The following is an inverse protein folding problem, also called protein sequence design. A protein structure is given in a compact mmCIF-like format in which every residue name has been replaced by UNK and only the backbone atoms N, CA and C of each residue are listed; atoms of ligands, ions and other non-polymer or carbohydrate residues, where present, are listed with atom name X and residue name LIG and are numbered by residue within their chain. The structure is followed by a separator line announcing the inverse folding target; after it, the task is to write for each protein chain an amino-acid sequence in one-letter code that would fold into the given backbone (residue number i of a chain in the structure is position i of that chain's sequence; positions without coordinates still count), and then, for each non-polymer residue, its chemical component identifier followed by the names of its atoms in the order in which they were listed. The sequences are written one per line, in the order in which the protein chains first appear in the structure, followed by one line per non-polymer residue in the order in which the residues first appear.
data_IF_289077108639
#
_entry.id   IF_289077108639
#
_cell.length_a   1.000
_cell.length_b   1.000
_cell.length_c   1.000
_cell.angle_alpha   90.00
_cell.angle_beta   90.00
_cell.angle_gamma   90.00
#
_symmetry.space_group_name_H-M   'P 1'
#
loop_
_entity.id
_entity.type
_entity.pdbx_description
1 polymer ?
#
# COMPACT_ATOMS: atom_id res chain seq x y z
N UNK A 1 -7.85 -11.06 13.63
CA UNK A 1 -8.35 -9.68 12.75
C UNK A 1 -9.79 -9.68 13.11
N UNK A 2 -10.28 -10.80 13.28
CA UNK A 2 -12.11 -10.18 13.71
C UNK A 2 -12.13 -9.68 15.10
N UNK A 3 -11.37 -9.81 15.34
CA UNK A 3 -11.47 -8.92 17.17
C UNK A 3 -11.19 -7.38 17.50
N UNK A 4 -10.46 -6.69 16.24
CA UNK A 4 -9.78 -5.59 16.41
C UNK A 4 -10.92 -4.66 15.50
N UNK A 5 -12.02 -4.65 14.66
CA UNK A 5 -12.75 -3.99 14.66
C UNK A 5 -12.83 -3.59 12.59
N UNK A 6 -11.60 -4.42 12.36
CA UNK A 6 -11.67 -3.82 10.72
C UNK A 6 -12.56 -4.92 9.80
N UNK A 7 -13.06 -3.98 8.96
CA UNK A 7 -13.61 -4.56 7.79
C UNK A 7 -12.35 -4.74 6.54
N UNK A 8 -11.66 -5.78 6.14
CA UNK A 8 -10.82 -5.62 5.24
C UNK A 8 -11.25 -5.93 3.72
N UNK A 9 -11.03 -5.17 3.06
CA UNK A 9 -11.79 -4.59 1.58
C UNK A 9 -10.63 -5.71 0.53
N UNK A 10 -10.13 -7.05 0.19
CA UNK A 10 -9.23 -7.98 -0.09
C UNK A 10 -9.84 -8.06 -2.19
N UNK A 11 -9.41 -7.46 -2.40
CA UNK A 11 -9.74 -8.20 -4.16
C UNK A 11 -8.70 -8.78 -4.72
N UNK A 12 -8.66 -10.30 -4.75
CA UNK A 12 -7.94 -10.58 -5.47
C UNK A 12 -7.78 -11.09 -6.83
N UNK A 13 -6.92 -10.95 -7.25
CA UNK A 13 -6.29 -10.82 -8.61
C UNK A 13 -6.03 -12.26 -9.04
N UNK A 14 -6.53 -12.90 -10.57
CA UNK A 14 -5.80 -14.39 -11.07
C UNK A 14 -4.49 -13.97 -11.40
N UNK A 15 -3.87 -15.27 -10.87
CA UNK A 15 -2.28 -15.14 -11.58
C UNK A 15 -2.30 -14.48 -13.09
N UNK A 16 -2.93 -14.85 -13.73
CA UNK A 16 -3.06 -15.34 -15.65
C UNK A 16 -3.02 -13.83 -15.78
N UNK A 17 -3.63 -12.87 -15.19
CA UNK A 17 -3.76 -11.43 -15.58
C UNK A 17 -2.51 -10.73 -15.68
N UNK A 18 -1.12 -11.39 -14.70
CA UNK A 18 -0.12 -10.42 -14.68
C UNK A 18 0.63 -10.95 -15.72
N UNK A 19 0.64 -12.22 -16.33
CA UNK A 19 1.26 -12.56 -17.60
C UNK A 19 1.28 -11.96 -18.76
N UNK A 20 0.65 -10.90 -19.19
CA UNK A 20 0.24 -10.09 -20.21
C UNK A 20 1.04 -8.51 -20.41
N UNK A 21 1.74 -8.15 -18.49
CA UNK A 21 2.11 -7.04 -18.77
C UNK A 21 3.48 -6.55 -18.52
N UNK A 22 4.38 -7.01 -19.64
CA UNK A 22 5.88 -6.39 -20.14
C UNK A 22 6.60 -7.37 -19.15
N UNK A 23 7.49 -8.18 -19.24
CA UNK A 23 8.65 -8.75 -18.18
C UNK A 23 9.83 -7.45 -18.84
N UNK A 24 9.41 -6.78 -18.10
CA UNK A 24 10.69 -5.61 -17.62
C UNK A 24 10.56 -5.12 -16.71
N UNK A 25 11.32 -5.43 -15.29
CA UNK A 25 11.89 -4.93 -14.13
C UNK A 25 10.41 -5.28 -13.09
N UNK A 26 9.89 -5.98 -13.30
CA UNK A 26 9.21 -6.45 -11.76
C UNK A 26 8.02 -5.29 -11.44
N UNK A 27 7.37 -4.66 -12.61
CA UNK A 27 6.65 -3.37 -11.90
C UNK A 27 5.26 -4.02 -12.50
N UNK A 28 4.07 -3.88 -11.69
CA UNK A 28 3.18 -4.84 -12.22
C UNK A 28 2.05 -3.29 -12.19
N UNK A 29 2.14 -3.02 -13.54
CA UNK A 29 0.74 -1.92 -13.58
C UNK A 29 -0.54 -2.80 -13.38
N UNK A 30 -1.30 -1.74 -12.19
CA UNK A 30 -2.87 -2.11 -11.65
C UNK A 30 -3.37 -1.82 -12.76
N UNK A 31 -4.58 -2.54 -13.05
CA UNK A 31 -5.39 -2.32 -14.12
C UNK A 31 -6.52 -1.57 -13.91
N UNK A 32 -6.59 -0.03 -14.11
CA UNK A 32 -7.35 1.14 -13.99
C UNK A 32 -8.25 0.85 -13.05
N UNK A 33 -9.63 -0.27 -13.77
CA UNK A 33 -10.35 -0.36 -13.30
C UNK A 33 -10.28 -0.75 -11.90
N UNK A 34 -9.71 -1.76 -11.89
CA UNK A 34 -9.28 -1.96 -10.34
C UNK A 34 -8.73 -1.03 -9.36
N UNK A 35 -7.81 -0.31 -9.99
CA UNK A 35 -7.83 0.84 -9.23
C UNK A 35 -8.87 1.67 -8.76
N UNK A 36 -9.51 1.68 -9.82
CA UNK A 36 -11.16 2.92 -9.66
C UNK A 36 -11.53 1.59 -8.87
N UNK A 37 -12.42 0.77 -8.77
CA UNK A 37 -12.80 0.17 -8.06
C UNK A 37 -12.37 0.34 -6.61
N UNK A 38 -11.19 -0.15 -6.17
CA UNK A 38 -10.70 -0.14 -4.92
C UNK A 38 -10.85 0.97 -4.50
N UNK A 39 -10.65 2.28 -5.37
CA UNK A 39 -10.97 3.83 -4.34
C UNK A 39 -12.40 4.41 -4.21
N UNK A 40 -13.42 3.86 -5.02
CA UNK A 40 -15.15 3.86 -4.62
C UNK A 40 -15.44 3.02 -3.52
N UNK A 41 -14.98 1.84 -3.49
CA UNK A 41 -14.82 1.14 -1.93
C UNK A 41 -14.72 2.08 -0.95
N UNK A 42 -12.75 2.27 -0.62
CA UNK A 42 -12.66 3.03 0.44
C UNK A 42 -13.11 4.59 0.24
N UNK A 43 -13.53 5.15 -0.69
CA UNK A 43 -13.97 6.49 -0.68
C UNK A 43 -13.40 7.61 0.23
N UNK A 44 -11.92 7.81 -0.38
CA UNK A 44 -11.64 8.39 0.38
C UNK A 44 -12.08 10.05 -0.29
N UNK A 45 -12.48 10.92 1.61
CA UNK A 45 -12.78 12.26 1.56
C UNK A 45 -12.03 13.10 2.03
N UNK A 46 -12.61 14.44 1.72
CA UNK A 46 -11.73 15.94 2.07
C UNK A 46 -10.88 15.50 3.31
N UNK A 47 -9.72 16.06 3.57
CA UNK A 47 -8.53 15.64 5.06
C UNK A 47 -8.32 14.92 5.04
N UNK A 48 -8.78 13.47 4.64
CA UNK A 48 -8.15 11.96 5.30
C UNK A 48 -6.76 11.97 4.31
N UNK A 49 -5.96 11.48 5.22
CA UNK A 49 -4.58 10.63 4.91
C UNK A 49 -4.74 9.38 4.11
N UNK A 50 -4.10 9.60 3.39
CA UNK A 50 -3.91 8.26 2.34
C UNK A 50 -2.22 7.14 2.13
N UNK A 51 -2.43 6.13 2.46
CA UNK A 51 -1.24 5.88 2.16
C UNK A 51 -1.10 4.86 1.48
N UNK A 52 -0.08 4.54 0.92
CA UNK A 52 0.97 3.54 -0.25
C UNK A 52 2.10 3.12 -0.36
N UNK A 53 1.79 1.88 0.63
CA UNK A 53 3.37 1.31 0.80
C UNK A 53 4.28 0.70 -0.18
N UNK A 54 3.63 0.27 -1.39
CA UNK A 54 4.13 0.22 -2.71
C UNK A 54 4.15 0.72 -3.73
N UNK A 55 4.05 2.48 -3.44
CA UNK A 55 3.13 2.87 -4.31
C UNK A 55 3.36 3.14 -5.88
N UNK A 56 4.07 2.40 -6.37
CA UNK A 56 4.48 2.49 -8.09
C UNK A 56 4.95 3.98 -8.45
N UNK A 57 4.45 4.12 -9.49
CA UNK A 57 4.13 5.56 -9.98
C UNK A 57 3.08 6.58 -9.69
N UNK A 58 2.43 6.16 -7.95
CA UNK A 58 1.55 6.76 -7.70
C UNK A 58 0.07 6.99 -8.12
N UNK A 59 -0.35 5.45 -9.09
CA UNK A 59 -1.20 5.98 -10.04
C UNK A 59 -2.76 5.55 -9.09
N UNK A 60 -2.41 4.77 -7.84
CA UNK A 60 -3.27 4.58 -6.84
C UNK A 60 -3.78 6.06 -6.24
N UNK A 61 -2.64 6.80 -5.68
CA UNK A 61 -2.76 7.75 -4.98
C UNK A 61 -3.24 8.64 -5.77
N UNK A 62 -2.87 9.21 -7.21
CA UNK A 62 -3.64 9.98 -8.25
C UNK A 62 -5.19 9.93 -7.97
N UNK A 63 -5.72 8.54 -8.26
CA UNK A 63 -6.84 7.87 -8.76
C UNK A 63 -7.86 8.24 -7.37
N UNK A 64 -7.09 8.15 -5.94
CA UNK A 64 -7.73 9.10 -5.22
C UNK A 64 -8.23 10.55 -5.43
N UNK A 65 -7.33 11.46 -5.59
CA UNK A 65 -7.61 12.79 -5.78
C UNK A 65 -8.25 12.84 -7.13
N UNK A 66 -8.31 12.15 -8.18
CA UNK A 66 -9.60 11.90 -9.20
C UNK A 66 -10.70 11.68 -8.62
N UNK A 67 -11.12 10.61 -7.64
CA UNK A 67 -12.44 10.75 -6.98
C UNK A 67 -12.90 11.83 -6.31
N UNK A 68 -12.05 12.50 -5.58
CA UNK A 68 -12.54 13.56 -4.78
C UNK A 68 -12.68 14.71 -6.20
N UNK A 69 -11.95 14.46 -7.37
CA UNK A 69 -12.21 15.89 -8.15
C UNK A 69 -13.72 15.65 -9.13
N UNK A 70 -13.96 14.43 -9.50
CA UNK A 70 -15.50 13.82 -9.47
C UNK A 70 -16.36 13.85 -8.97
N UNK A 71 -16.31 13.90 -7.26
CA UNK A 71 -17.32 14.49 -6.87
C UNK A 71 -17.67 15.91 -6.61
N UNK A 72 -16.66 16.63 -7.23
CA UNK A 72 -16.64 18.48 -7.26
C UNK A 72 -15.73 18.43 -6.34
N UNK A 73 -15.30 18.09 -5.26
CA UNK A 73 -14.52 18.39 -4.07
C UNK A 73 -12.97 18.41 -4.68
N UNK A 74 -12.08 18.83 -3.80
CA UNK A 74 -10.86 19.76 -3.58
C UNK A 74 -9.49 18.69 -3.20
N UNK A 75 -9.06 17.80 -4.44
CA UNK A 75 -8.31 17.05 -4.08
C UNK A 75 -6.77 17.41 -3.55
N UNK A 76 -6.43 18.30 -3.28
CA UNK A 76 -5.66 19.10 -2.33
C UNK A 76 -5.57 18.97 -0.65
N UNK A 77 -7.07 19.04 -0.61
CA UNK A 77 -7.30 17.91 0.35
C UNK A 77 -7.25 17.26 0.77
N UNK A 78 -6.73 16.20 0.53
CA UNK A 78 -5.98 14.47 0.72
C UNK A 78 -4.65 15.16 1.31
N UNK A 79 -3.91 14.03 2.39
CA UNK A 79 -2.66 14.23 2.50
C UNK A 79 -2.24 12.91 2.17
N UNK A 80 -1.47 12.98 0.79
CA UNK A 80 -1.03 11.45 0.48
C UNK A 80 0.39 11.39 1.02
N UNK A 81 0.47 9.82 1.08
CA UNK A 81 1.74 9.00 1.40
C UNK A 81 2.27 8.30 0.49
N UNK A 82 3.28 7.89 -0.04
CA UNK A 82 3.72 7.03 -0.56
C UNK A 82 5.10 6.28 -0.05
N UNK A 83 5.51 5.14 -0.30
CA UNK A 83 6.63 4.61 -0.14
C UNK A 83 6.94 3.66 -1.25
N UNK A 84 8.12 3.54 -2.49
CA UNK A 84 8.36 2.52 -3.36
C UNK A 84 9.85 2.51 -2.95
N UNK A 85 10.17 1.16 -3.47
CA UNK A 85 11.85 0.70 -2.86
C UNK A 85 13.03 1.11 -4.71
N UNK A 86 12.11 1.36 -6.03
CA UNK A 86 12.43 1.37 -6.98
C UNK A 86 12.81 2.52 -7.03
N UNK A 87 14.38 3.14 -7.10
CA UNK A 87 14.44 4.70 -7.67
C UNK A 87 13.74 5.61 -8.53
N UNK A 88 14.14 4.12 -9.61
CA UNK A 88 13.43 5.09 -11.66
C UNK A 88 11.79 5.16 -10.85
N UNK A 89 11.30 4.36 -10.04
CA UNK A 89 9.62 4.22 -10.41
C UNK A 89 8.98 5.73 -9.19
N UNK A 90 10.25 5.30 -8.01
CA UNK A 90 9.99 6.63 -7.09
C UNK A 90 10.21 7.94 -7.48
N UNK A 91 11.48 8.34 -8.16
CA UNK A 91 11.62 9.27 -8.91
C UNK A 91 10.19 9.59 -10.60
N UNK A 92 9.45 8.41 -11.01
CA UNK A 92 8.60 8.67 -11.54
C UNK A 92 7.28 9.13 -11.03
N UNK A 93 6.83 8.78 -9.28
CA UNK A 93 5.96 8.69 -8.48
C UNK A 93 5.86 10.48 -8.69
N UNK A 94 7.40 11.05 -7.64
CA UNK A 94 7.23 12.14 -7.73
C UNK A 94 6.77 13.39 -9.04
N UNK A 95 7.52 12.85 -10.20
CA UNK A 95 7.40 13.73 -11.48
C UNK A 95 5.36 13.35 -11.43
N UNK A 96 5.11 12.28 -11.21
CA UNK A 96 3.79 12.37 -11.53
C UNK A 96 2.81 12.71 -10.45
N UNK A 97 2.92 12.85 -9.02
CA UNK A 97 2.18 14.11 -8.44
C UNK A 97 2.55 15.48 -8.78
N UNK A 98 3.49 15.85 -9.28
CA UNK A 98 3.85 17.71 -9.70
C UNK A 98 3.29 17.43 -11.29
N UNK A 99 3.70 16.72 -12.33
CA UNK A 99 2.43 16.62 -13.13
C UNK A 99 1.25 16.81 -12.81
N UNK A 100 0.23 16.64 -11.66
CA UNK A 100 -0.70 16.59 -11.35
C UNK A 100 -1.46 17.51 -10.78
N UNK A 101 -0.69 18.88 -9.87
CA UNK A 101 -0.25 19.61 -9.37
C UNK A 101 -0.82 19.61 -8.02
N UNK A 102 0.25 18.39 -7.32
CA UNK A 102 0.13 17.51 -5.88
C UNK A 102 1.46 17.61 -5.62
N UNK A 103 2.10 18.56 -5.44
CA UNK A 103 3.50 18.72 -4.79
C UNK A 103 4.05 19.00 -3.40
N UNK A 104 2.40 18.75 -2.19
CA UNK A 104 2.59 18.25 -1.17
C UNK A 104 2.37 16.99 -0.57
N UNK A 105 2.38 15.71 -1.58
CA UNK A 105 3.06 14.73 -1.40
C UNK A 105 4.27 13.83 -0.66
N UNK A 106 3.92 13.15 0.39
CA UNK A 106 5.06 12.88 1.05
C UNK A 106 5.74 10.99 0.61
N UNK A 107 6.40 11.36 -0.41
CA UNK A 107 6.63 9.98 -1.45
C UNK A 107 8.42 9.39 -0.71
N UNK A 108 8.40 8.35 -0.25
CA UNK A 108 9.82 8.20 0.34
C UNK A 108 10.35 7.28 -0.39
N UNK A 109 11.53 7.34 -0.85
CA UNK A 109 12.28 5.77 -0.96
C UNK A 109 12.69 4.98 -0.03
N UNK A 110 11.99 3.56 -0.08
CA UNK A 110 12.74 2.58 0.63
C UNK A 110 11.88 1.35 0.57
N UNK A 111 12.40 0.36 1.40
CA UNK A 111 11.84 -1.19 1.42
C UNK A 111 11.06 -0.82 2.76
N UNK A 112 9.54 -1.18 2.48
CA UNK A 112 8.69 -0.80 3.56
C UNK A 112 8.71 -1.53 4.38
N UNK A 113 9.01 -2.92 4.50
CA UNK A 113 8.98 -4.14 5.11
C UNK A 113 9.73 -4.17 6.22
N UNK A 114 11.47 -3.67 5.41
CA UNK A 114 12.45 -3.21 6.24
C UNK A 114 12.85 -2.31 7.02
N UNK A 115 12.31 -1.18 6.59
CA UNK A 115 12.70 0.39 6.71
C UNK A 115 11.48 1.23 6.11
N UNK A 116 10.34 1.17 6.65
CA UNK A 116 9.00 1.88 6.83
C UNK A 116 9.77 3.30 7.33
N UNK A 117 9.49 4.30 6.18
CA UNK A 117 10.01 5.92 6.60
C UNK A 117 8.81 7.03 7.08
N UNK A 118 6.96 6.40 6.89
CA UNK A 118 6.29 6.80 7.16
C UNK A 118 6.61 6.65 9.08
N UNK A 119 6.80 7.30 9.99
CA UNK A 119 7.15 7.20 11.26
C UNK A 119 6.81 8.20 12.36
N UNK A 120 6.26 8.17 13.35
CA UNK A 120 6.13 9.36 14.56
C UNK A 120 6.70 8.66 15.83
N UNK A 121 6.97 9.51 16.83
CA UNK A 121 7.60 9.37 17.88
C UNK A 121 8.86 9.00 17.72
N UNK A 122 9.56 10.05 17.32
CA UNK A 122 11.19 10.15 17.23
C UNK A 122 11.56 8.37 16.22
N UNK A 123 10.69 7.88 15.35
CA UNK A 123 10.79 7.19 14.51
C UNK A 123 10.85 5.77 15.26
N UNK A 124 9.98 5.63 16.21
CA UNK A 124 10.01 4.27 16.99
C UNK A 124 8.35 3.93 16.62
N UNK A 125 7.11 4.58 15.99
CA UNK A 125 6.32 3.45 16.27
C UNK A 125 5.71 3.75 14.54
N UNK A 126 4.95 3.56 13.64
CA UNK A 126 4.29 3.54 12.08
C UNK A 126 3.45 5.08 12.44
N UNK A 127 3.34 5.69 11.69
CA UNK A 127 2.67 6.47 11.40
C UNK A 127 1.02 5.88 10.59
N UNK A 128 -0.17 6.15 11.40
CA UNK A 128 -1.42 5.94 11.30
C UNK A 128 -2.50 6.69 10.09
N UNK A 129 -3.05 5.80 9.24
CA UNK A 129 -3.43 6.80 7.98
C UNK A 129 -5.27 6.67 7.70
N UNK A 130 -5.63 7.50 7.55
CA UNK A 130 -7.59 7.03 7.27
C UNK A 130 -7.82 5.86 6.27
N UNK A 131 -7.06 5.92 5.39
CA UNK A 131 -7.43 5.11 4.17
C UNK A 131 -5.71 4.41 4.13
N UNK A 132 -5.19 3.17 3.93
CA UNK A 132 -4.69 2.24 2.95
C UNK A 132 -4.79 1.85 1.95
N UNK A 133 -4.47 2.16 0.65
CA UNK A 133 -4.43 1.51 -0.57
C UNK A 133 -2.82 0.84 -1.28
N UNK A 134 -2.79 -0.30 -1.63
CA UNK A 134 -2.03 -0.84 -2.51
C UNK A 134 -2.33 -1.77 -3.04
N UNK A 135 -1.12 -2.04 -4.19
CA UNK A 135 -1.06 -3.29 -4.81
C UNK A 135 0.62 -3.70 -4.68
N UNK A 136 0.91 -4.19 -3.74
CA UNK A 136 2.43 -4.74 -2.91
C UNK A 136 3.15 -5.93 -4.44
N UNK A 137 4.02 -6.00 -4.21
CA UNK A 137 4.63 -7.19 -4.82
C UNK A 137 4.04 -8.64 -4.85
N UNK A 138 3.62 -9.22 -5.63
CA UNK A 138 3.37 -10.82 -5.30
C UNK A 138 4.27 -11.31 -5.21
N UNK A 139 4.55 -12.42 -4.07
CA UNK A 139 4.89 -13.62 -3.52
C UNK A 139 6.37 -13.15 -3.29
N UNK A 140 7.03 -12.23 -2.69
CA UNK A 140 7.95 -11.63 -2.58
C UNK A 140 9.18 -12.36 -1.67
N UNK A 141 9.92 -13.19 -2.20
CA UNK A 141 10.76 -13.93 -1.09
C UNK A 141 11.99 -13.25 -0.34
N UNK A 142 12.65 -12.47 -0.61
CA UNK A 142 13.45 -11.88 -0.02
C UNK A 142 12.89 -10.22 0.46
N UNK A 143 12.05 -10.63 1.75
CA UNK A 143 10.68 -9.52 2.36
C UNK A 143 11.45 -9.03 3.52
N UNK A 144 12.31 -9.70 4.31
CA UNK A 144 13.01 -9.33 5.99
C UNK A 144 12.02 -10.66 6.65
N UNK A 145 11.96 -11.38 5.91
CA UNK A 145 11.84 -12.94 7.40
C UNK A 145 12.67 -12.93 8.71
N UNK A 146 13.80 -13.05 8.30
CA UNK A 146 14.86 -13.09 8.99
C UNK A 146 15.15 -12.34 10.06
N UNK A 147 14.56 -11.07 9.73
CA UNK A 147 14.71 -10.13 11.10
C UNK A 147 13.20 -9.67 11.70
N UNK A 148 12.23 -9.73 10.86
CA UNK A 148 10.63 -10.08 11.58
C UNK A 148 10.70 -11.26 12.82
N UNK A 149 11.08 -12.49 12.07
CA UNK A 149 11.48 -13.62 13.02
C UNK A 149 12.47 -13.46 14.69
N UNK A 150 13.41 -12.45 14.19
CA UNK A 150 14.11 -11.72 15.12
C UNK A 150 13.40 -10.92 16.80
N UNK A 151 12.18 -10.26 16.09
CA UNK A 151 11.22 -9.45 16.69
C UNK A 151 11.66 -8.12 15.64
N UNK A 152 9.95 -8.12 15.29
CA UNK A 152 10.05 -6.43 14.55
C UNK A 152 9.70 -5.38 15.26
N UNK A 153 10.33 -4.16 15.29
CA UNK A 153 10.44 -2.98 16.50
C UNK A 153 9.12 -1.84 16.09
N UNK A 154 7.99 -2.60 15.04
CA UNK A 154 7.15 -1.72 15.17
C UNK A 154 5.71 -2.50 15.50
N UNK A 155 6.05 -4.11 16.21
CA UNK A 155 5.16 -4.86 16.42
C UNK A 155 3.96 -5.76 15.50
N UNK A 156 4.59 -5.31 13.83
CA UNK A 156 3.66 -6.06 12.70
C UNK A 156 3.53 -7.68 13.35
N UNK A 157 3.85 -7.82 13.55
CA UNK A 157 4.15 -9.85 13.97
C UNK A 157 3.41 -9.99 15.06
N UNK A 158 2.68 -9.32 15.57
CA UNK A 158 1.71 -9.92 16.17
C UNK A 158 1.01 -10.90 16.18
N UNK A 159 0.04 -10.74 14.86
CA UNK A 159 -0.07 -12.34 14.62
C UNK A 159 0.28 -13.71 14.26
N UNK A 160 1.68 -13.46 13.83
CA UNK A 160 2.88 -14.01 13.60
C UNK A 160 3.65 -13.78 12.30
N UNK A 161 4.70 -14.55 12.22
CA UNK A 161 5.69 -14.08 11.01
C UNK A 161 5.46 -15.10 10.11
N UNK A 162 4.65 -13.81 8.88
CA UNK A 162 4.76 -14.64 7.57
C UNK A 162 5.51 -15.50 7.08
N UNK A 163 5.20 -16.48 6.59
CA UNK A 163 5.84 -17.33 5.70
C UNK A 163 7.37 -17.07 5.04
N UNK A 164 8.30 -17.65 4.81
CA UNK A 164 9.74 -17.12 4.29
C UNK A 164 9.87 -16.13 3.07
N UNK A 165 8.92 -17.73 1.96
CA UNK A 165 8.67 -17.52 1.26
C UNK A 165 7.98 -17.00 0.26
N UNK A 166 7.37 -15.89 1.31
CA UNK A 166 5.99 -15.23 0.87
C UNK A 166 5.62 -13.86 1.18
N UNK A 167 6.22 -12.57 0.65
CA UNK A 167 5.80 -11.36 1.93
C UNK A 167 4.29 -10.57 1.56
N UNK A 168 3.85 -11.43 1.00
CA UNK A 168 2.17 -10.74 0.87
C UNK A 168 1.63 -10.16 2.03
N UNK A 169 1.88 -11.53 3.16
CA UNK A 169 0.74 -11.32 4.01
C UNK A 169 1.62 -10.07 5.10
N UNK A 170 3.09 -10.30 5.22
CA UNK A 170 3.90 -8.76 5.61
C UNK A 170 3.84 -8.11 5.08
N UNK A 171 3.10 -7.37 4.20
CA UNK A 171 2.74 -6.35 3.89
C UNK A 171 1.06 -5.97 3.82
N UNK A 172 0.33 -7.24 4.16
CA UNK A 172 -1.04 -6.63 4.96
C UNK A 172 -0.89 -6.58 6.09
N UNK A 173 0.09 -7.19 7.06
CA UNK A 173 0.12 -6.92 8.73
C UNK A 173 0.64 -5.16 8.63
N UNK A 174 1.92 -4.76 7.69
CA UNK A 174 2.34 -3.70 7.92
C UNK A 174 1.05 -2.79 6.95
N UNK A 175 0.22 -2.89 6.52
CA UNK A 175 -1.17 -2.08 6.06
C UNK A 175 -1.85 -1.90 7.20
N UNK A 176 -2.31 -3.08 7.91
CA UNK A 176 -3.22 -2.99 9.00
C UNK A 176 -2.12 -2.20 10.33
N UNK A 177 -1.29 -2.35 10.53
CA UNK A 177 -0.91 -1.52 11.92
C UNK A 177 -0.57 0.11 11.07
N UNK A 178 -0.80 0.37 10.42
CA UNK A 178 -0.57 1.63 9.00
C UNK A 178 -2.07 2.03 9.50
N UNK A 179 -3.33 1.47 10.06
CA UNK A 179 -4.53 1.90 10.12
C UNK A 179 -4.88 2.82 11.29
N UNK A 180 -5.34 4.15 11.28
CA UNK A 180 -6.19 4.51 12.13
C UNK A 180 -7.17 3.69 13.21
N UNK A 181 -7.83 4.29 14.45
CA UNK A 181 -9.25 3.45 14.33
C UNK A 181 -10.04 3.08 13.58
N UNK A 182 -10.35 4.28 12.97
CA UNK A 182 -11.34 3.90 11.88
C UNK A 182 -10.91 4.41 10.00
N UNK A 183 -9.98 3.59 9.81
CA UNK A 183 -9.16 3.06 9.03
C UNK A 183 -9.48 2.54 8.33
N UNK A 184 -9.39 2.11 6.80
CA UNK A 184 -9.69 1.01 5.79
C UNK A 184 -8.74 0.73 5.26
N UNK A 185 -8.57 -0.38 4.92
CA UNK A 185 -7.42 -0.76 3.69
C UNK A 185 -8.01 -1.83 2.60
N UNK A 186 -7.72 -0.89 1.54
CA UNK A 186 -7.85 -1.86 0.08
C UNK A 186 -6.83 -2.49 -0.25
N UNK A 187 -6.55 -3.18 -0.58
CA UNK A 187 -5.35 -4.03 -1.01
C UNK A 187 -5.80 -5.23 -2.02
N UNK A 188 -4.88 -5.14 -3.03
CA UNK A 188 -4.72 -6.08 -4.08
C UNK A 188 -3.93 -7.48 -3.86
N UNK A 189 -3.82 -8.69 -3.96
CA UNK A 189 -3.17 -9.57 -3.79
C UNK A 189 -3.54 -10.71 -4.47
N UNK A 190 -2.85 -12.15 -4.58
CA UNK A 190 -2.49 -13.31 -5.37
C UNK A 190 -3.72 -13.98 -4.78
N UNK A 191 -4.40 -14.71 -5.70
CA UNK A 191 -5.73 -15.52 -4.57
C UNK A 191 -5.53 -16.97 -4.27
N UNK A 192 -4.38 -17.18 -4.26
CA UNK A 192 -3.27 -18.25 -3.53
C UNK A 192 -3.24 -17.54 -2.11
N UNK A 193 -3.00 -16.34 -1.99
CA UNK A 193 -3.11 -15.77 -0.21
C UNK A 193 -4.28 -16.51 0.29
N UNK A 194 -5.62 -16.88 -0.18
CA UNK A 194 -6.75 -17.29 0.30
C UNK A 194 -6.97 -18.84 1.05
N UNK A 195 -5.88 -19.42 0.18
CA UNK A 195 -5.98 -20.92 0.26
C UNK A 195 -4.41 -21.41 0.54
N UNK A 196 -3.43 -20.89 0.67
CA UNK A 196 -2.31 -21.57 1.35
C UNK A 196 -2.60 -21.54 2.69
N UNK A 197 -2.72 -22.89 3.21
CA UNK A 197 -2.11 -23.05 4.75
C UNK A 197 -1.58 -22.89 5.12
N UNK A 198 -0.90 -22.45 6.64
CA UNK A 198 0.00 -22.47 7.40
C UNK A 198 0.41 -24.00 7.44
#
# INVERSE_FOLDING_TARGET
IKDAGYTPVVIAQPAEAVEGAGKKGGEFYTPKQVVRLLVEILRPDAGMSIYDGACGSGGMLLECCASLRRRKKNPKSLRLYGQEINLNTWAICRINMFLHDIDDAFIERGDTLRHPKHLVGNGKTLMTFDRVIANPPFSLKEWGHDEWSKGDPYGRSEYGVPPKGYGDLAFVEHFIWSLNDKGMLGVVLPHGVLFRGG
#
